data_IF_729351511858
#
_entry.id   IF_729351511858
#
_cell.length_a   1.000
_cell.length_b   1.000
_cell.length_c   1.000
_cell.angle_alpha   90.00
_cell.angle_beta   90.00
_cell.angle_gamma   90.00
#
_symmetry.space_group_name_H-M   'P 1'
#
loop_
_entity.id
_entity.type
_entity.pdbx_description
1 polymer ?
#
# COMPACT_ATOMS: atom_id res chain seq x y z
N UNK A 1 -23.01 7.32 9.71
CA UNK A 1 -23.12 5.53 9.53
C UNK A 1 -22.69 4.96 8.99
N UNK A 2 -21.88 4.42 10.16
CA UNK A 2 -20.75 3.06 10.00
C UNK A 2 -20.52 2.02 8.95
N UNK A 3 -22.45 1.64 9.14
CA UNK A 3 -22.59 0.80 8.16
C UNK A 3 -22.62 0.65 6.57
N UNK A 4 -22.71 1.65 6.29
CA UNK A 4 -22.46 2.27 4.39
C UNK A 4 -21.14 1.89 4.02
N UNK A 5 -19.87 2.23 4.92
CA UNK A 5 -18.33 2.25 4.73
C UNK A 5 -17.85 0.38 4.69
N UNK A 6 -18.39 0.03 5.47
CA UNK A 6 -18.44 -1.82 5.20
C UNK A 6 -18.50 -2.60 3.96
N UNK A 7 -19.90 -1.45 3.75
CA UNK A 7 -20.37 -2.36 2.82
C UNK A 7 -19.91 -1.78 1.17
N UNK A 8 -19.79 -0.73 0.98
CA UNK A 8 -18.66 -0.34 0.00
C UNK A 8 -17.32 -0.64 -0.19
N UNK A 9 -16.85 -0.76 1.13
CA UNK A 9 -15.55 -1.60 1.24
C UNK A 9 -15.84 -3.00 0.61
N UNK A 10 -16.79 -3.94 1.04
CA UNK A 10 -17.03 -5.43 0.46
C UNK A 10 -17.18 -5.39 -0.79
N UNK A 11 -17.86 -4.34 -1.58
CA UNK A 11 -18.88 -4.68 -2.72
C UNK A 11 -16.87 -4.20 -3.51
N UNK A 12 -16.08 -3.40 -3.38
CA UNK A 12 -15.39 -2.87 -3.97
C UNK A 12 -13.84 -3.85 -4.00
N UNK A 13 -13.62 -4.45 -2.58
CA UNK A 13 -13.00 -5.71 -2.87
C UNK A 13 -13.70 -7.14 -3.36
N UNK A 14 -14.63 -7.41 -3.74
CA UNK A 14 -15.11 -8.37 -4.09
C UNK A 14 -14.54 -7.72 -6.12
N UNK A 15 -14.90 -6.51 -6.71
CA UNK A 15 -14.30 -6.24 -8.15
C UNK A 15 -13.02 -6.34 -8.17
N UNK A 16 -12.31 -5.99 -7.31
CA UNK A 16 -10.25 -6.37 -6.84
C UNK A 16 -10.63 -7.56 -7.07
N UNK A 17 -10.60 -8.13 -6.31
CA UNK A 17 -10.24 -9.78 -6.06
C UNK A 17 -10.15 -9.78 -7.78
N UNK A 18 -10.87 -10.08 -8.77
CA UNK A 18 -10.13 -10.03 -10.22
C UNK A 18 -9.43 -9.79 -11.03
N UNK A 19 -8.77 -8.32 -10.74
CA UNK A 19 -7.81 -7.82 -11.31
C UNK A 19 -6.78 -8.25 -10.70
N UNK A 20 -6.30 -9.08 -9.92
CA UNK A 20 -5.11 -9.46 -9.59
C UNK A 20 -4.38 -8.55 -8.19
N UNK A 21 -3.61 -8.50 -7.26
CA UNK A 21 -2.75 -8.25 -6.71
C UNK A 21 -1.90 -6.83 -6.72
N UNK A 22 -1.34 -6.87 -7.74
CA UNK A 22 -0.29 -5.37 -8.23
C UNK A 22 -1.74 -4.64 -8.79
N UNK A 23 -2.58 -4.49 -9.79
CA UNK A 23 -3.60 -3.50 -10.04
C UNK A 23 -4.45 -3.28 -9.05
N UNK A 24 -4.76 -4.33 -7.96
CA UNK A 24 -5.54 -3.75 -7.03
C UNK A 24 -4.76 -2.51 -5.96
N UNK A 25 -3.67 -3.20 -5.33
CA UNK A 25 -3.05 -1.90 -5.39
C UNK A 25 -2.65 -0.51 -5.52
N UNK A 26 -1.89 -0.41 -7.05
CA UNK A 26 -2.43 0.61 -7.91
C UNK A 26 -3.62 1.34 -7.82
N UNK A 27 -4.53 0.86 -8.06
CA UNK A 27 -5.78 1.48 -8.17
C UNK A 27 -6.23 2.01 -6.49
N UNK A 28 -5.87 1.51 -5.46
CA UNK A 28 -6.51 2.02 -4.06
C UNK A 28 -5.42 2.89 -4.05
N UNK A 29 -4.17 3.36 -4.69
CA UNK A 29 -3.44 4.06 -4.43
C UNK A 29 -3.96 5.56 -5.16
N UNK A 30 -3.93 5.37 -6.44
CA UNK A 30 -4.36 6.46 -7.56
C UNK A 30 -5.72 6.69 -6.94
N UNK A 31 -6.86 5.94 -6.55
CA UNK A 31 -8.13 6.57 -5.85
C UNK A 31 -7.73 7.27 -4.27
N UNK A 32 -7.16 6.78 -3.53
CA UNK A 32 -6.53 7.27 -2.68
C UNK A 32 -5.63 8.80 -2.84
N UNK A 33 -4.85 8.95 -4.01
CA UNK A 33 -4.17 10.03 -4.29
C UNK A 33 -5.15 11.31 -4.65
N UNK A 34 -5.97 10.98 -5.94
CA UNK A 34 -7.15 11.52 -6.39
C UNK A 34 -8.24 11.78 -5.06
N UNK A 35 -8.35 11.79 -3.91
CA UNK A 35 -9.06 12.11 -2.58
C UNK A 35 -10.50 11.08 -3.04
N UNK A 36 -10.75 10.47 -3.63
CA UNK A 36 -11.37 9.22 -4.24
C UNK A 36 -12.12 7.90 -3.23
N UNK A 37 -10.81 7.69 -2.35
CA UNK A 37 -10.72 7.17 -1.27
C UNK A 37 -10.52 7.47 0.08
N UNK A 38 -11.03 8.26 1.14
CA UNK A 38 -10.93 8.47 2.31
C UNK A 38 -10.84 7.25 2.87
N UNK A 39 -9.59 6.52 3.10
CA UNK A 39 -8.75 5.82 3.99
C UNK A 39 -9.04 6.63 5.35
N UNK A 40 -9.78 6.39 6.20
CA UNK A 40 -9.77 7.40 7.47
C UNK A 40 -8.17 7.68 8.46
N UNK A 41 -8.51 7.43 9.56
CA UNK A 41 -7.18 7.56 10.40
C UNK A 41 -6.11 6.39 10.35
N UNK A 42 -7.06 5.15 9.42
CA UNK A 42 -6.10 4.17 9.15
C UNK A 42 -5.31 4.68 7.76
N UNK A 43 -4.34 4.23 7.59
CA UNK A 43 -3.27 4.12 6.43
C UNK A 43 -3.83 2.97 6.03
N UNK A 44 -3.59 2.69 4.67
CA UNK A 44 -3.37 1.83 3.59
C UNK A 44 -3.04 0.59 4.08
N UNK A 45 -3.73 -0.12 4.51
CA UNK A 45 -2.93 -1.44 5.22
C UNK A 45 -3.05 -2.52 4.19
N UNK A 46 -2.03 -2.95 3.56
CA UNK A 46 -2.32 -4.12 2.66
C UNK A 46 -1.27 -5.48 3.16
N UNK A 47 -1.94 -5.54 4.61
CA UNK A 47 -1.12 -6.61 5.34
C UNK A 47 -1.27 -7.53 4.52
N UNK A 48 -0.26 -8.65 4.44
CA UNK A 48 -0.38 -10.16 4.36
C UNK A 48 0.22 -10.19 2.25
N UNK A 49 -0.52 -8.99 2.26
CA UNK A 49 -0.59 -8.81 0.30
C UNK A 49 0.47 -9.91 -0.19
N UNK A 50 0.79 -10.09 -1.52
CA UNK A 50 1.48 -10.80 -1.97
C UNK A 50 2.05 -9.87 -3.25
N UNK A 51 3.13 -8.59 -3.16
CA UNK A 51 2.91 -8.06 -4.31
C UNK A 51 4.85 -7.46 -4.93
N UNK A 52 5.39 -8.85 -4.63
CA UNK A 52 6.88 -9.16 -5.31
C UNK A 52 6.75 -8.31 -6.66
N UNK A 53 8.04 -7.83 -6.82
CA UNK A 53 8.11 -7.05 -7.86
C UNK A 53 7.32 -5.86 -7.93
N UNK A 54 6.65 -5.61 -6.96
CA UNK A 54 6.14 -4.22 -7.71
C UNK A 54 6.82 -2.92 -7.49
N UNK A 55 6.31 -1.98 -8.52
CA UNK A 55 7.18 -1.21 -8.64
C UNK A 55 6.06 0.25 -8.20
N UNK A 56 6.91 1.20 -7.18
CA UNK A 56 6.38 2.05 -6.61
C UNK A 56 6.65 3.60 -6.93
N UNK A 57 7.77 3.98 -7.71
CA UNK A 57 8.64 4.48 -7.54
C UNK A 57 7.85 6.11 -8.37
N UNK A 58 6.54 5.75 -8.88
CA UNK A 58 6.13 7.48 -8.91
C UNK A 58 4.42 7.41 -8.37
N UNK A 59 4.76 6.89 -6.65
CA UNK A 59 3.35 7.20 -5.87
C UNK A 59 3.69 8.18 -5.21
N UNK A 60 2.75 9.24 -5.01
CA UNK A 60 2.90 10.82 -4.54
C UNK A 60 3.37 11.00 -3.08
N UNK A 61 2.46 9.68 -2.25
CA UNK A 61 3.50 9.74 -0.99
C UNK A 61 2.90 8.53 -0.38
N UNK A 62 3.66 7.90 0.45
CA UNK A 62 3.59 6.29 1.03
C UNK A 62 3.62 6.60 2.62
N UNK A 63 3.29 7.87 3.07
CA UNK A 63 3.66 7.97 4.47
C UNK A 63 2.45 7.42 5.59
N UNK A 64 3.03 6.98 6.63
CA UNK A 64 1.79 6.44 7.00
C UNK A 64 1.59 4.96 6.77
N UNK A 65 2.13 4.00 5.47
CA UNK A 65 1.60 3.15 4.88
C UNK A 65 1.87 1.82 5.95
N UNK A 66 0.87 0.98 5.64
CA UNK A 66 0.90 -0.03 6.68
C UNK A 66 0.92 -1.43 5.69
N UNK A 67 2.15 -2.22 5.49
CA UNK A 67 2.64 -3.23 5.01
C UNK A 67 3.14 -4.29 5.30
N UNK A 68 2.28 -4.79 6.84
CA UNK A 68 2.88 -5.45 7.78
C UNK A 68 2.97 -7.11 7.44
N UNK A 69 3.81 -8.09 7.47
CA UNK A 69 3.79 -9.06 6.95
C UNK A 69 3.66 -9.44 5.38
N UNK A 70 3.51 -8.53 4.53
CA UNK A 70 3.57 -8.34 2.72
C UNK A 70 5.08 -9.05 2.42
N UNK A 71 4.63 -9.65 0.99
CA UNK A 71 5.47 -10.00 0.22
C UNK A 71 6.05 -9.23 -0.56
N UNK A 72 7.13 -8.73 -0.29
CA UNK A 72 7.66 -7.21 -1.48
C UNK A 72 9.04 -7.87 -1.73
N UNK A 73 9.41 -8.83 -2.13
CA UNK A 73 10.77 -9.26 -2.82
C UNK A 73 10.79 -8.86 -4.08
N UNK A 74 11.67 -7.77 -4.29
CA UNK A 74 12.10 -7.45 -5.86
C UNK A 74 11.31 -5.90 -5.89
N UNK A 75 10.44 -5.68 -4.88
CA UNK A 75 9.63 -4.06 -4.73
C UNK A 75 10.98 -3.19 -5.35
N UNK A 76 10.42 -2.29 -5.41
CA UNK A 76 10.81 -0.82 -6.03
C UNK A 76 10.44 0.35 -5.19
N UNK A 77 10.98 1.06 -4.37
CA UNK A 77 10.59 2.42 -3.65
C UNK A 77 11.47 3.25 -3.79
N UNK A 78 12.18 3.39 -5.15
CA UNK A 78 13.06 4.64 -5.20
C UNK A 78 12.27 5.84 -5.06
N UNK A 79 13.17 6.50 -4.49
CA UNK A 79 12.89 8.34 -4.40
C UNK A 79 11.35 8.37 -3.29
N UNK A 80 10.63 7.29 -2.77
CA UNK A 80 9.50 7.48 -2.10
C UNK A 80 9.71 7.61 -0.52
N UNK A 81 8.76 8.44 -0.30
CA UNK A 81 8.41 8.81 1.54
C UNK A 81 7.94 7.86 2.06
N UNK A 82 8.75 7.21 2.80
CA UNK A 82 7.97 5.64 3.98
C UNK A 82 8.17 6.19 5.17
N UNK A 83 7.81 7.56 5.34
CA UNK A 83 8.02 7.82 6.93
C UNK A 83 6.65 7.80 7.52
N UNK A 84 6.94 6.94 9.01
CA UNK A 84 5.98 6.35 9.41
C UNK A 84 5.26 5.10 9.23
N UNK A 85 5.83 4.74 8.22
CA UNK A 85 5.11 3.46 7.55
C UNK A 85 5.49 2.02 8.61
N UNK A 86 4.82 1.36 8.46
CA UNK A 86 4.67 -0.24 9.43
C UNK A 86 5.01 -1.57 8.50
N UNK A 87 6.68 -1.47 8.52
CA UNK A 87 6.60 -2.72 7.65
C UNK A 87 7.25 -3.91 8.61
N UNK A 88 7.24 -4.29 9.74
CA UNK A 88 6.93 -5.29 10.81
C UNK A 88 6.38 -6.80 9.86
N UNK A 89 7.31 -7.74 9.75
CA UNK A 89 7.49 -8.93 9.28
C UNK A 89 7.37 -8.94 8.21
N UNK A 90 7.61 -7.95 6.84
CA UNK A 90 7.78 -7.89 5.85
C UNK A 90 9.19 -8.10 5.25
N UNK A 91 8.47 -9.22 3.82
CA UNK A 91 9.58 -9.92 3.21
C UNK A 91 10.55 -9.06 2.12
N UNK A 92 11.50 -8.50 2.12
CA UNK A 92 12.11 -7.38 1.46
C UNK A 92 13.38 -7.76 0.59
N UNK A 93 13.02 -9.12 0.22
CA UNK A 93 14.61 -9.43 -0.03
C UNK A 93 15.21 -8.80 -1.86
N UNK A 94 16.01 -8.08 -1.83
CA UNK A 94 16.02 -7.69 -2.85
C UNK A 94 14.98 -6.39 -3.45
N UNK A 95 14.13 -5.86 -2.25
CA UNK A 95 13.85 -4.79 -2.90
C UNK A 95 14.27 -3.50 -2.91
N UNK A 96 14.68 -2.36 -3.24
CA UNK A 96 15.07 -1.20 -3.88
C UNK A 96 14.61 -0.06 -2.92
N UNK A 97 15.59 0.65 -2.03
CA UNK A 97 15.02 1.65 -1.11
C UNK A 97 15.93 2.88 -1.40
N UNK A 98 16.55 3.23 -2.95
CA UNK A 98 17.61 4.15 -3.50
C UNK A 98 17.03 5.30 -3.40
N UNK A 99 17.52 6.23 -2.38
CA UNK A 99 16.85 7.66 -2.40
C UNK A 99 15.40 7.96 -1.61
N UNK A 100 14.87 6.71 -0.77
CA UNK A 100 13.72 6.75 0.02
C UNK A 100 14.02 7.66 1.14
N UNK A 101 12.79 8.29 1.99
CA UNK A 101 12.68 8.64 3.38
C UNK A 101 11.91 7.71 4.06
N UNK A 102 12.93 7.43 5.12
CA UNK A 102 12.09 6.21 6.09
C UNK A 102 12.16 6.70 7.72
N UNK A 103 11.68 8.45 7.55
CA UNK A 103 11.60 8.55 9.21
C UNK A 103 10.71 7.95 10.27
N UNK A 104 10.93 7.47 10.98
CA UNK A 104 10.17 6.94 12.11
C UNK A 104 9.17 5.49 11.37
N UNK A 105 9.87 4.95 10.44
CA UNK A 105 9.32 3.99 9.67
C UNK A 105 9.64 2.59 11.18
N UNK A 106 9.18 1.59 11.07
CA UNK A 106 8.63 0.80 12.32
C UNK A 106 8.30 -0.80 11.29
#
# INVERSE_FOLDING_TARGET
SWISFSLTRAKTLNVIEQIGPITTVHLLMFLYDAGQLSIGEKSLDLTEARLNTIDLRNQRSLINISLKGTHLNNASFVGQNLSYGNFTDVHLNHANFSGSICIGTI
#
